data_IF_455073226325
#
_entry.id   IF_455073226325
#
_cell.length_a   1.000
_cell.length_b   1.000
_cell.length_c   1.000
_cell.angle_alpha   90.00
_cell.angle_beta   90.00
_cell.angle_gamma   90.00
#
_symmetry.space_group_name_H-M   'P 1'
#
loop_
_entity.id
_entity.type
_entity.pdbx_description
1 polymer ?
#
# COMPACT_ATOMS: atom_id res chain seq x y z
N UNK A 1 -13.47 -32.88 14.16
CA UNK A 1 -14.15 -33.74 13.01
C UNK A 1 -15.08 -32.67 12.13
N UNK A 2 -14.42 -32.70 10.56
CA UNK A 2 -15.15 -31.67 9.78
C UNK A 2 -16.30 -32.32 9.23
N UNK A 3 -17.77 -31.33 9.33
CA UNK A 3 -19.06 -31.92 8.93
C UNK A 3 -18.70 -31.93 7.61
N UNK A 4 -19.56 -33.19 7.21
CA UNK A 4 -19.33 -33.36 5.44
C UNK A 4 -20.50 -32.42 5.02
N UNK A 5 -19.74 -31.05 4.42
CA UNK A 5 -21.35 -29.93 3.64
C UNK A 5 -21.69 -31.29 2.97
N UNK A 6 -23.19 -31.23 3.37
CA UNK A 6 -24.46 -31.91 2.24
C UNK A 6 -23.82 -31.47 0.87
N UNK A 7 -23.52 -32.70 -0.07
CA UNK A 7 -24.22 -32.37 -1.28
C UNK A 7 -24.96 -31.95 -1.65
N UNK A 8 -25.18 -30.26 -2.62
CA UNK A 8 -26.71 -30.22 -3.00
C UNK A 8 -26.48 -31.12 -3.90
N UNK A 9 -27.96 -31.97 -4.21
CA UNK A 9 -28.95 -32.82 -4.69
C UNK A 9 -28.45 -31.27 -6.01
N UNK A 10 -28.12 -31.89 -7.25
CA UNK A 10 -28.09 -31.95 -8.79
C UNK A 10 -29.54 -32.27 -8.83
N UNK A 11 -30.62 -31.37 -7.75
CA UNK A 11 -32.44 -32.01 -8.54
C UNK A 11 -32.67 -30.89 -9.86
N UNK A 12 -31.54 -29.77 -10.07
CA UNK A 12 -32.52 -29.06 -11.14
C UNK A 12 -31.17 -29.43 -12.30
N UNK A 13 -30.87 -30.82 -12.46
CA UNK A 13 -30.25 -31.62 -13.46
C UNK A 13 -31.54 -32.04 -14.55
N UNK A 14 -32.69 -32.59 -14.02
CA UNK A 14 -33.77 -33.29 -14.65
C UNK A 14 -34.56 -32.17 -15.53
N UNK A 15 -34.17 -31.14 -15.28
CA UNK A 15 -36.06 -30.44 -16.55
C UNK A 15 -35.20 -30.06 -17.60
N UNK A 16 -33.99 -29.95 -18.42
CA UNK A 16 -33.56 -29.05 -19.10
C UNK A 16 -32.76 -29.89 -20.15
N UNK A 17 -33.37 -31.46 -20.57
CA UNK A 17 -32.91 -31.88 -21.30
C UNK A 17 -34.16 -32.91 -22.08
N UNK A 18 -35.28 -32.42 -22.48
CA UNK A 18 -36.14 -33.25 -23.18
C UNK A 18 -35.20 -34.08 -24.82
N UNK A 19 -35.54 -35.28 -24.31
CA UNK A 19 -34.33 -35.92 -25.61
C UNK A 19 -36.33 -35.94 -26.87
N UNK A 20 -35.58 -35.39 -28.30
CA UNK A 20 -36.38 -35.87 -28.84
C UNK A 20 -35.88 -36.96 -29.51
N UNK A 21 -37.36 -37.96 -28.88
CA UNK A 21 -37.57 -39.31 -29.48
C UNK A 21 -37.58 -39.58 -31.14
N UNK A 22 -35.71 -39.37 -31.97
CA UNK A 22 -36.29 -39.91 -32.70
C UNK A 22 -35.42 -41.35 -33.41
N UNK A 23 -36.33 -42.36 -33.25
CA UNK A 23 -35.63 -43.34 -33.89
C UNK A 23 -35.47 -43.38 -35.07
N UNK A 24 -33.86 -43.74 -34.99
CA UNK A 24 -33.27 -43.06 -36.25
C UNK A 24 -32.00 -43.90 -36.44
N UNK A 25 -32.01 -45.19 -36.89
CA UNK A 25 -30.78 -46.48 -36.73
C UNK A 25 -29.52 -45.51 -37.52
N UNK A 26 -28.66 -45.33 -36.79
CA UNK A 26 -27.36 -44.85 -37.16
C UNK A 26 -26.43 -44.93 -35.95
N UNK A 27 -25.59 -45.88 -36.57
CA UNK A 27 -24.53 -46.32 -34.99
C UNK A 27 -23.56 -45.58 -34.84
N UNK A 28 -23.84 -43.90 -34.30
CA UNK A 28 -22.76 -42.77 -33.70
C UNK A 28 -22.45 -43.71 -32.24
N UNK A 29 -20.80 -43.80 -32.04
CA UNK A 29 -21.17 -43.91 -30.77
C UNK A 29 -21.74 -42.91 -29.74
N UNK A 30 -22.82 -43.39 -28.71
CA UNK A 30 -23.29 -42.25 -27.77
C UNK A 30 -22.03 -41.56 -26.88
N UNK A 31 -22.21 -40.12 -27.05
CA UNK A 31 -20.85 -39.42 -26.43
C UNK A 31 -21.33 -39.31 -25.10
N UNK A 32 -20.09 -39.93 -24.71
CA UNK A 32 -20.36 -39.64 -22.91
C UNK A 32 -20.78 -37.73 -22.59
N UNK A 33 -21.39 -38.47 -21.53
CA UNK A 33 -22.24 -36.85 -21.12
C UNK A 33 -21.04 -35.85 -20.91
N UNK A 34 -19.42 -36.18 -20.12
CA UNK A 34 -18.07 -35.69 -19.80
C UNK A 34 -17.56 -35.11 -21.75
N UNK A 35 -17.53 -35.71 -22.53
CA UNK A 35 -17.12 -35.43 -23.85
C UNK A 35 -18.20 -34.72 -24.88
N UNK A 36 -19.38 -34.42 -24.35
CA UNK A 36 -20.65 -33.54 -24.88
C UNK A 36 -20.42 -32.15 -24.10
N UNK A 37 -20.56 -32.36 -22.39
CA UNK A 37 -20.19 -31.04 -21.93
C UNK A 37 -18.24 -30.37 -22.24
N UNK A 38 -17.72 -31.18 -22.47
CA UNK A 38 -16.22 -30.53 -23.27
C UNK A 38 -16.49 -29.99 -24.63
N UNK A 39 -17.25 -30.52 -24.94
CA UNK A 39 -17.76 -30.28 -26.84
C UNK A 39 -18.06 -28.50 -27.01
N UNK A 40 -19.47 -28.10 -25.48
CA UNK A 40 -19.84 -27.50 -25.75
C UNK A 40 -19.23 -26.53 -24.80
N UNK A 41 -18.05 -26.33 -24.34
CA UNK A 41 -17.18 -26.00 -23.77
C UNK A 41 -16.67 -24.31 -24.06
N UNK A 42 -17.14 -23.45 -23.90
CA UNK A 42 -16.15 -22.29 -24.64
C UNK A 42 -14.13 -22.21 -24.22
N UNK A 43 -13.79 -22.03 -25.02
CA UNK A 43 -12.60 -21.29 -24.93
C UNK A 43 -12.50 -20.24 -24.35
N UNK A 44 -11.02 -20.05 -23.58
CA UNK A 44 -10.52 -18.48 -22.75
C UNK A 44 -11.21 -17.66 -23.98
N UNK A 45 -10.39 -17.79 -25.02
CA UNK A 45 -10.30 -16.79 -25.87
C UNK A 45 -11.85 -16.50 -26.59
N UNK A 46 -12.81 -17.08 -26.86
CA UNK A 46 -14.18 -16.71 -26.97
C UNK A 46 -14.85 -16.12 -26.04
N UNK A 47 -14.64 -16.72 -24.89
CA UNK A 47 -15.12 -16.12 -23.43
C UNK A 47 -14.74 -14.41 -23.73
N UNK A 48 -13.39 -14.55 -23.91
CA UNK A 48 -12.77 -12.88 -23.75
C UNK A 48 -13.53 -11.97 -24.84
N UNK A 49 -13.70 -12.82 -25.95
CA UNK A 49 -14.59 -11.87 -27.31
C UNK A 49 -15.78 -11.39 -27.51
N UNK A 50 -16.29 -12.49 -26.23
CA UNK A 50 -18.39 -12.28 -25.95
C UNK A 50 -18.43 -10.73 -24.73
N UNK A 51 -17.61 -11.08 -23.64
CA UNK A 51 -17.95 -10.22 -22.55
C UNK A 51 -17.09 -8.96 -22.79
N UNK A 52 -17.48 -7.56 -22.52
CA UNK A 52 -17.13 -5.93 -22.40
C UNK A 52 -16.04 -6.04 -21.58
N UNK A 53 -16.06 -7.19 -20.14
CA UNK A 53 -14.63 -6.92 -19.73
C UNK A 53 -13.65 -8.04 -19.61
N UNK A 54 -12.48 -8.56 -20.98
CA UNK A 54 -12.17 -9.61 -20.54
C UNK A 54 -10.52 -9.75 -19.86
N UNK A 55 -10.47 -8.53 -18.99
CA UNK A 55 -9.36 -8.65 -17.78
C UNK A 55 -9.70 -9.62 -16.82
N UNK A 56 -11.02 -9.51 -16.32
CA UNK A 56 -11.52 -10.36 -15.42
C UNK A 56 -11.82 -11.98 -15.72
N UNK A 57 -11.53 -12.34 -17.02
CA UNK A 57 -11.60 -13.39 -17.41
C UNK A 57 -10.41 -14.32 -16.68
N UNK A 58 -10.74 -15.57 -16.17
CA UNK A 58 -9.26 -16.46 -15.63
C UNK A 58 -9.91 -17.63 -16.45
N UNK A 59 -8.58 -18.73 -16.23
CA UNK A 59 -8.73 -20.10 -17.13
C UNK A 59 -9.86 -20.89 -16.29
N UNK A 60 -10.34 -20.71 -15.04
CA UNK A 60 -11.39 -21.31 -14.53
C UNK A 60 -12.74 -21.07 -14.78
N UNK A 61 -12.91 -19.83 -15.35
CA UNK A 61 -14.41 -19.46 -15.91
C UNK A 61 -14.74 -19.92 -17.18
N UNK A 62 -14.11 -20.92 -18.00
CA UNK A 62 -14.87 -21.33 -18.72
C UNK A 62 -15.27 -23.06 -18.23
N UNK A 63 -14.98 -23.21 -17.05
CA UNK A 63 -15.82 -24.30 -16.72
C UNK A 63 -16.91 -24.50 -15.63
N UNK A 64 -17.35 -23.21 -15.78
CA UNK A 64 -18.44 -22.77 -15.24
C UNK A 64 -20.06 -23.29 -15.44
N UNK A 65 -20.77 -23.35 -14.91
CA UNK A 65 -21.92 -23.49 -15.43
C UNK A 65 -22.69 -22.92 -16.13
N UNK A 66 -22.51 -21.76 -16.21
CA UNK A 66 -22.59 -20.51 -16.90
C UNK A 66 -21.09 -19.27 -16.98
N UNK A 67 -20.39 -19.30 -18.00
CA UNK A 67 -19.39 -18.56 -18.08
C UNK A 67 -19.81 -17.49 -18.49
N UNK A 68 -20.58 -16.78 -19.14
CA UNK A 68 -21.14 -15.42 -19.32
C UNK A 68 -21.45 -14.81 -18.19
N UNK A 69 -22.59 -15.29 -17.16
CA UNK A 69 -22.87 -14.74 -16.18
C UNK A 69 -21.71 -14.46 -14.83
N UNK A 70 -21.23 -15.66 -14.89
CA UNK A 70 -20.39 -15.44 -13.82
C UNK A 70 -19.24 -14.35 -14.17
N UNK A 71 -18.79 -14.17 -15.60
CA UNK A 71 -17.93 -12.66 -15.59
C UNK A 71 -18.73 -11.63 -15.81
N UNK A 72 -19.94 -11.49 -16.13
CA UNK A 72 -20.76 -10.37 -15.34
C UNK A 72 -20.49 -10.06 -13.98
N UNK A 73 -21.04 -11.09 -13.34
CA UNK A 73 -20.74 -11.20 -11.46
C UNK A 73 -19.56 -10.70 -11.00
N UNK A 74 -18.39 -11.41 -11.75
CA UNK A 74 -16.83 -10.50 -11.51
C UNK A 74 -16.31 -9.61 -12.01
N UNK A 75 -17.60 -9.08 -12.85
CA UNK A 75 -17.16 -7.50 -13.81
C UNK A 75 -18.33 -6.40 -12.58
N UNK A 76 -18.53 -7.19 -12.50
CA UNK A 76 -19.48 -5.94 -11.69
C UNK A 76 -19.31 -5.08 -10.49
N UNK A 77 -19.71 -3.94 -10.73
CA UNK A 77 -18.75 -2.73 -9.57
C UNK A 77 -18.87 -3.01 -8.33
N UNK A 78 -17.73 -2.62 -7.63
CA UNK A 78 -17.46 -3.40 -6.31
C UNK A 78 -17.02 -3.76 -5.70
N UNK A 79 -17.69 -5.75 -6.67
CA UNK A 79 -17.20 -6.25 -5.94
C UNK A 79 -15.84 -6.68 -5.63
N UNK A 80 -16.05 -7.80 -4.77
CA UNK A 80 -14.86 -7.90 -4.34
C UNK A 80 -14.09 -9.79 -4.62
N UNK A 81 -13.24 -10.10 -5.27
CA UNK A 81 -13.14 -11.21 -5.69
C UNK A 81 -12.58 -12.24 -5.06
N UNK A 82 -13.07 -13.67 -5.30
CA UNK A 82 -12.73 -15.06 -4.85
C UNK A 82 -10.87 -14.77 -4.13
N UNK A 83 -11.06 -15.16 -2.63
CA UNK A 83 -9.63 -15.23 -2.49
C UNK A 83 -8.93 -16.56 -3.29
N UNK A 84 -7.27 -15.95 -3.36
CA UNK A 84 -6.88 -16.67 -4.08
C UNK A 84 -6.12 -18.23 -3.86
N UNK A 85 -6.53 -18.29 -2.50
CA UNK A 85 -6.05 -19.74 -1.68
C UNK A 85 -6.91 -20.98 -1.80
N UNK A 86 -8.15 -20.31 -3.08
CA UNK A 86 -8.91 -21.65 -3.05
C UNK A 86 -9.22 -22.57 -3.83
N UNK A 87 -8.06 -22.58 -5.04
CA UNK A 87 -7.72 -23.69 -6.06
C UNK A 87 -5.73 -24.23 -5.06
N UNK A 88 -5.72 -24.05 -3.97
CA UNK A 88 -4.52 -24.06 -3.55
C UNK A 88 -4.39 -25.64 -2.74
N UNK A 89 -3.86 -26.48 -3.29
CA UNK A 89 -3.30 -27.97 -2.51
C UNK A 89 -3.55 -27.68 -0.67
N UNK A 90 -2.84 -26.59 -0.20
CA UNK A 90 -1.89 -26.68 1.02
C UNK A 90 -3.62 -25.52 1.43
N UNK A 91 -3.35 -26.21 2.82
CA UNK A 91 -4.60 -25.41 4.17
C UNK A 91 -3.73 -23.80 3.97
N UNK A 92 -4.99 -23.16 4.37
CA UNK A 92 -4.60 -21.38 4.28
C UNK A 92 -3.16 -20.65 5.81
N UNK A 93 -2.50 -20.36 5.16
CA UNK A 93 -1.57 -20.05 6.41
C UNK A 93 -0.84 -21.35 6.77
N UNK A 94 -0.63 -22.27 5.85
CA UNK A 94 0.81 -23.27 6.12
C UNK A 94 1.83 -23.01 5.99
N UNK A 95 1.95 -22.30 5.04
CA UNK A 95 3.36 -21.49 3.96
C UNK A 95 3.78 -20.63 4.85
N UNK A 96 3.33 -20.06 6.27
CA UNK A 96 4.33 -19.61 7.10
C UNK A 96 4.87 -19.91 8.40
N UNK A 97 4.91 -21.88 8.25
CA UNK A 97 5.35 -22.75 8.67
C UNK A 97 6.92 -22.33 8.67
N UNK A 98 7.85 -21.98 10.29
CA UNK A 98 9.13 -21.53 9.63
C UNK A 98 9.62 -20.49 9.60
N UNK A 99 8.50 -18.86 9.48
CA UNK A 99 8.63 -17.94 9.69
C UNK A 99 8.68 -17.35 10.99
N UNK A 100 9.40 -16.95 11.22
CA UNK A 100 9.17 -16.71 12.87
C UNK A 100 8.70 -14.65 12.49
N UNK A 101 7.67 -14.94 13.21
CA UNK A 101 6.07 -13.71 13.64
C UNK A 101 7.48 -12.78 14.32
N UNK A 102 7.40 -11.39 14.41
CA UNK A 102 7.57 -10.74 15.79
C UNK A 102 7.02 -10.63 16.54
N UNK A 103 7.20 -10.41 18.04
CA UNK A 103 6.08 -10.18 19.07
C UNK A 103 4.79 -8.85 18.97
N UNK A 104 3.94 -9.06 19.22
CA UNK A 104 2.84 -7.54 18.85
C UNK A 104 4.22 -6.83 19.81
N UNK A 105 3.90 -5.66 18.35
CA UNK A 105 4.35 -4.30 18.62
C UNK A 105 3.05 -3.43 18.89
N UNK A 106 3.20 -2.96 20.09
CA UNK A 106 2.16 -1.77 20.64
C UNK A 106 2.20 -0.19 19.93
N UNK A 107 0.90 0.49 19.71
CA UNK A 107 0.85 2.14 19.42
C UNK A 107 1.90 2.64 19.77
N UNK A 108 2.23 3.46 19.62
CA UNK A 108 3.14 4.51 19.71
C UNK A 108 2.90 5.44 20.96
N UNK A 109 1.85 5.73 21.27
CA UNK A 109 0.90 6.78 21.96
C UNK A 109 0.66 5.41 22.96
N UNK A 110 0.93 4.38 22.74
CA UNK A 110 0.07 3.39 24.24
C UNK A 110 2.01 2.91 24.75
N UNK A 111 2.68 3.28 23.99
CA UNK A 111 4.34 2.65 24.61
C UNK A 111 4.90 4.09 25.44
N UNK A 112 4.20 5.02 24.98
CA UNK A 112 4.90 6.36 25.91
C UNK A 112 4.27 6.57 27.14
N UNK A 113 3.27 5.41 27.68
CA UNK A 113 2.70 5.49 29.14
C UNK A 113 4.03 5.04 30.00
N UNK A 114 4.84 3.89 29.12
CA UNK A 114 5.99 3.21 29.77
C UNK A 114 5.36 1.61 30.27
N UNK A 115 4.34 1.72 29.96
CA UNK A 115 3.23 0.30 30.55
C UNK A 115 4.43 -1.12 30.08
N UNK A 116 5.13 -0.85 29.09
CA UNK A 116 6.03 -1.91 28.25
C UNK A 116 7.07 -2.27 29.12
N UNK A 117 7.91 -0.98 29.89
CA UNK A 117 9.05 -1.48 30.31
C UNK A 117 8.84 -1.79 31.70
N UNK A 118 7.82 -1.15 32.81
CA UNK A 118 6.73 -1.59 33.96
C UNK A 118 6.90 -3.19 33.83
N UNK A 119 6.13 -3.17 32.72
CA UNK A 119 5.77 -4.96 32.96
C UNK A 119 6.73 -6.06 32.25
N UNK A 120 7.85 -5.66 31.37
CA UNK A 120 8.90 -6.19 31.20
C UNK A 120 10.04 -6.40 32.39
N UNK A 121 10.16 -5.29 33.56
CA UNK A 121 10.81 -5.42 34.76
C UNK A 121 10.20 -6.41 35.85
N UNK A 122 9.02 -6.91 35.38
CA UNK A 122 7.71 -7.53 36.68
C UNK A 122 8.41 -8.92 35.93
N UNK A 123 7.95 -9.11 34.47
CA UNK A 123 8.33 -10.56 34.43
C UNK A 123 9.51 -11.18 34.54
N UNK A 124 10.50 -10.18 34.49
CA UNK A 124 11.89 -10.52 34.92
C UNK A 124 11.83 -11.02 36.45
N UNK A 125 11.48 -9.99 36.90
CA UNK A 125 11.41 -10.38 38.59
C UNK A 125 10.32 -11.49 38.74
N UNK A 126 9.53 -12.26 38.15
CA UNK A 126 9.07 -12.99 38.32
C UNK A 126 9.35 -14.50 37.86
N UNK A 127 10.57 -14.36 37.14
CA UNK A 127 10.98 -14.91 36.67
C UNK A 127 11.90 -15.66 37.02
N UNK A 128 13.15 -14.99 37.96
CA UNK A 128 13.81 -14.98 38.70
C UNK A 128 13.31 -15.34 40.07
N UNK A 129 12.22 -15.62 40.30
CA UNK A 129 11.52 -16.20 41.48
C UNK A 129 11.12 -17.55 41.72
N UNK A 130 11.95 -17.66 43.16
CA UNK A 130 11.83 -19.79 43.05
C UNK A 130 10.19 -20.11 43.28
N UNK A 131 9.77 -20.92 43.16
CA UNK A 131 8.63 -21.48 43.63
C UNK A 131 8.06 -21.10 45.50
N UNK A 132 9.17 -21.32 46.07
CA UNK A 132 8.76 -21.20 47.42
C UNK A 132 8.59 -19.81 47.28
N UNK A 133 8.99 -18.97 47.04
CA UNK A 133 9.04 -17.19 46.63
C UNK A 133 7.76 -17.36 46.57
N UNK A 134 6.94 -17.58 44.99
CA UNK A 134 5.92 -17.60 44.54
C UNK A 134 4.38 -18.07 45.41
N UNK A 135 4.95 -19.04 46.36
CA UNK A 135 4.15 -19.89 47.44
C UNK A 135 3.62 -18.63 48.40
N UNK A 136 4.76 -18.12 48.98
CA UNK A 136 4.46 -17.11 49.86
C UNK A 136 3.93 -15.67 49.77
N UNK A 137 4.48 -14.84 48.46
CA UNK A 137 3.47 -13.94 48.32
C UNK A 137 2.27 -14.48 47.26
N UNK A 138 1.95 -15.40 47.18
CA UNK A 138 0.22 -15.79 47.04
C UNK A 138 -0.53 -15.80 47.92
N UNK A 139 0.43 -16.33 49.24
CA UNK A 139 -0.40 -15.79 50.85
C UNK A 139 -0.43 -14.29 51.56
N UNK A 140 0.63 -13.75 51.32
CA UNK A 140 0.73 -12.46 51.40
C UNK A 140 1.37 -11.64 50.63
N UNK A 141 0.24 -10.78 49.45
CA UNK A 141 0.39 -9.94 48.13
C UNK A 141 0.90 -8.95 48.50
N UNK A 142 2.04 -8.39 47.79
CA UNK A 142 2.69 -6.80 47.56
C UNK A 142 1.93 -6.32 46.71
N UNK A 143 0.59 -5.26 47.01
CA UNK A 143 0.40 -4.74 45.98
C UNK A 143 0.79 -3.23 45.71
N UNK A 144 0.62 -2.81 44.71
CA UNK A 144 1.35 -1.58 43.91
C UNK A 144 2.06 -2.35 43.19
N UNK A 145 2.19 -3.04 42.73
CA UNK A 145 3.71 -3.62 41.51
C UNK A 145 3.75 -2.94 40.53
N UNK A 146 2.98 -2.38 40.07
CA UNK A 146 2.84 -1.26 38.86
C UNK A 146 2.10 -0.38 39.20
N UNK A 147 2.42 1.33 39.37
CA UNK A 147 1.82 2.23 39.66
C UNK A 147 2.02 3.11 38.54
N UNK A 148 0.88 3.53 37.95
CA UNK A 148 1.00 4.30 36.59
C UNK A 148 -0.02 5.46 36.61
N UNK A 149 0.61 6.66 36.46
CA UNK A 149 -0.83 7.62 36.52
C UNK A 149 -2.06 7.76 35.84
N UNK A 150 -3.23 7.60 36.26
CA UNK A 150 -4.43 7.55 35.86
C UNK A 150 -4.55 8.69 34.62
N UNK A 151 -4.15 10.01 35.03
CA UNK A 151 -4.02 11.06 33.87
C UNK A 151 -2.97 11.13 32.30
N UNK A 152 -1.89 10.21 32.81
CA UNK A 152 -1.05 9.42 32.05
C UNK A 152 -1.72 8.48 30.78
N UNK A 153 -2.42 7.54 31.58
CA UNK A 153 -3.09 6.64 30.78
C UNK A 153 -4.14 7.97 30.01
N UNK A 154 -5.34 8.37 30.97
CA UNK A 154 -6.31 9.36 29.88
C UNK A 154 -5.58 10.18 28.59
N UNK A 155 -4.90 11.16 28.80
CA UNK A 155 -4.21 11.69 27.90
C UNK A 155 -3.70 10.75 27.04
N UNK A 156 -2.89 9.68 27.02
CA UNK A 156 -2.31 8.81 25.97
C UNK A 156 -4.11 8.09 25.36
N UNK A 157 -5.06 7.85 25.41
CA UNK A 157 -5.94 7.43 25.13
C UNK A 157 -7.06 8.57 24.32
N UNK A 158 -7.21 9.78 25.25
CA UNK A 158 -7.57 11.02 24.51
C UNK A 158 -7.27 12.07 23.81
N UNK A 159 -5.71 12.52 24.32
CA UNK A 159 -4.95 13.67 23.67
C UNK A 159 -4.30 13.32 22.60
N UNK A 160 -3.53 11.98 23.12
CA UNK A 160 -2.80 11.64 21.82
C UNK A 160 -3.17 9.88 20.78
N UNK A 161 -4.34 10.08 20.99
CA UNK A 161 -4.79 9.02 20.21
C UNK A 161 -4.51 8.97 18.27
N UNK A 162 -3.92 8.18 18.21
CA UNK A 162 -3.27 8.20 16.50
C UNK A 162 -4.38 7.21 15.67
N UNK A 163 -4.99 7.43 14.72
CA UNK A 163 -5.62 6.80 13.92
C UNK A 163 -4.52 5.66 13.12
N UNK A 164 -4.51 4.60 13.27
CA UNK A 164 -4.26 3.35 12.59
C UNK A 164 -4.29 3.07 10.94
N UNK A 165 -3.20 2.42 10.45
CA UNK A 165 -2.96 2.81 9.18
C UNK A 165 -4.45 1.85 8.42
N UNK A 166 -5.52 1.78 8.16
CA UNK A 166 -6.54 0.98 7.78
C UNK A 166 -6.41 0.54 6.09
N UNK A 167 -7.39 -0.34 5.72
CA UNK A 167 -7.12 -0.84 4.18
C UNK A 167 -8.33 -0.48 3.23
N UNK A 168 -8.85 -0.21 2.51
CA UNK A 168 -9.75 -0.03 1.35
C UNK A 168 -10.57 -1.44 1.85
N UNK A 169 -12.06 -1.05 1.15
CA UNK A 169 -12.75 -1.99 0.79
C UNK A 169 -12.41 -2.35 -0.40
N UNK A 170 -12.00 -4.11 -0.47
CA UNK A 170 -11.44 -4.93 -1.42
C UNK A 170 -10.41 -5.31 -1.38
N UNK A 171 -9.32 -4.94 -0.47
CA UNK A 171 -8.10 -5.03 0.00
C UNK A 171 -8.13 -6.38 0.99
N UNK A 172 -8.14 -7.43 0.44
CA UNK A 172 -8.20 -8.89 1.10
C UNK A 172 -7.26 -9.29 1.07
N UNK A 173 -6.59 -10.01 2.44
CA UNK A 173 -5.40 -10.73 3.01
C UNK A 173 -5.09 -11.42 2.58
N UNK A 174 -3.78 -11.90 2.00
CA UNK A 174 -3.56 -13.80 1.50
C UNK A 174 -2.01 -13.38 1.91
N UNK A 175 -1.65 -14.98 2.20
CA UNK A 175 -0.49 -15.12 2.56
C UNK A 175 0.60 -14.34 1.68
N UNK A 176 1.52 -14.04 2.11
CA UNK A 176 2.50 -12.97 2.18
C UNK A 176 2.42 -11.96 1.84
N UNK A 177 0.75 -11.47 1.58
CA UNK A 177 0.86 -9.82 2.00
C UNK A 177 1.51 -8.77 2.40
N UNK A 178 2.30 -9.11 3.79
CA UNK A 178 3.12 -8.63 4.90
C UNK A 178 4.24 -8.62 4.58
N UNK A 179 5.07 -9.40 3.35
CA UNK A 179 6.64 -8.91 2.78
C UNK A 179 6.22 -7.98 1.23
N UNK A 180 5.35 -7.79 1.23
CA UNK A 180 5.14 -6.85 -0.32
C UNK A 180 5.22 -5.45 0.17
N UNK A 181 6.23 -5.09 -0.24
CA UNK A 181 7.11 -3.70 -0.38
C UNK A 181 6.39 -2.63 -1.45
N UNK A 182 5.48 -2.09 -0.88
CA UNK A 182 4.46 -1.28 -1.44
C UNK A 182 6.18 0.30 -1.85
N UNK A 183 6.00 0.48 -3.47
CA UNK A 183 6.69 1.30 -3.69
C UNK A 183 6.19 2.69 -3.44
N UNK A 184 4.98 3.11 -3.12
CA UNK A 184 4.33 4.14 -3.51
C UNK A 184 4.67 5.81 -3.28
N UNK A 185 5.87 5.51 -2.18
CA UNK A 185 6.95 6.57 -1.73
C UNK A 185 7.81 7.31 -2.35
N UNK A 186 8.45 6.25 -3.21
CA UNK A 186 9.38 6.32 -4.08
C UNK A 186 9.44 7.49 -5.35
N UNK A 187 9.59 8.74 -5.58
CA UNK A 187 9.48 9.16 -6.71
C UNK A 187 11.00 9.69 -7.97
N UNK A 188 10.96 9.88 -9.07
CA UNK A 188 11.74 9.53 -9.96
C UNK A 188 12.17 10.81 -8.76
N UNK A 189 13.96 11.68 -9.25
CA UNK A 189 14.52 12.60 -9.20
C UNK A 189 14.57 12.79 -7.08
N UNK A 190 14.29 11.66 -6.81
CA UNK A 190 14.55 11.88 -5.45
C UNK A 190 14.94 10.57 -5.00
N UNK A 191 16.19 11.38 -4.07
CA UNK A 191 17.15 9.82 -3.47
C UNK A 191 17.15 9.26 -2.05
N UNK A 192 16.63 8.55 -1.48
CA UNK A 192 16.93 8.21 0.38
C UNK A 192 17.90 8.10 0.43
N UNK A 193 18.39 8.55 2.60
CA UNK A 193 19.44 8.66 2.57
C UNK A 193 20.21 7.14 2.92
N UNK A 194 19.42 6.72 2.88
CA UNK A 194 19.63 4.84 2.81
C UNK A 194 20.41 4.37 1.50
N UNK A 195 19.65 4.93 0.42
CA UNK A 195 20.13 4.55 -0.62
C UNK A 195 21.52 5.19 -1.48
N UNK A 196 21.39 6.62 -0.81
CA UNK A 196 22.55 7.45 -1.40
C UNK A 196 24.01 6.72 -0.47
N UNK A 197 23.46 6.20 0.85
CA UNK A 197 24.82 6.00 1.54
C UNK A 197 25.40 4.87 0.15
N UNK A 198 24.24 3.95 0.06
CA UNK A 198 24.72 2.25 -0.80
C UNK A 198 25.68 3.08 -2.05
N UNK A 199 25.03 3.96 -2.44
CA UNK A 199 25.80 4.58 -3.46
C UNK A 199 27.01 5.29 -3.55
N UNK A 200 27.55 5.59 -1.61
CA UNK A 200 28.19 6.26 -1.84
C UNK A 200 28.40 7.78 -1.85
N UNK A 201 27.14 8.41 -2.06
CA UNK A 201 26.72 9.84 -2.32
C UNK A 201 26.67 10.67 -0.34
N UNK A 202 27.40 11.93 -0.40
CA UNK A 202 27.05 12.62 0.46
C UNK A 202 25.57 12.33 0.85
N UNK A 203 25.17 12.34 1.95
CA UNK A 203 23.89 12.24 3.21
C UNK A 203 23.66 13.56 3.93
N UNK A 204 22.64 13.95 4.45
CA UNK A 204 22.44 15.33 4.81
C UNK A 204 22.20 16.42 4.27
N UNK A 205 22.39 17.65 5.18
CA UNK A 205 22.26 19.04 4.34
C UNK A 205 23.04 19.19 3.15
N UNK A 206 24.48 18.95 2.79
CA UNK A 206 24.79 18.54 1.76
C UNK A 206 24.73 17.73 1.04
N UNK A 207 23.43 16.84 0.72
CA UNK A 207 22.92 15.47 -0.32
C UNK A 207 22.65 16.37 -1.52
N UNK A 208 22.35 17.43 -1.41
CA UNK A 208 22.16 18.13 -3.12
C UNK A 208 23.34 18.57 -3.51
N UNK A 209 24.80 19.09 -2.78
CA UNK A 209 25.82 19.64 -3.34
C UNK A 209 26.01 18.38 -4.55
N UNK A 210 26.39 17.01 -4.42
CA UNK A 210 26.65 16.07 -5.27
C UNK A 210 25.96 15.62 -6.24
N UNK A 211 25.68 15.55 -7.39
CA UNK A 211 24.65 15.04 -8.86
C UNK A 211 25.18 13.90 -8.39
N UNK A 212 23.77 12.99 -8.91
CA UNK A 212 23.92 11.43 -9.13
C UNK A 212 24.81 10.63 -10.33
N UNK A 213 25.75 10.38 -10.18
CA UNK A 213 26.77 9.55 -11.01
C UNK A 213 26.34 9.32 -12.61
N UNK A 214 24.77 9.35 -12.68
CA UNK A 214 24.21 9.37 -14.13
C UNK A 214 23.85 10.57 -14.56
N UNK A 215 23.91 11.52 -14.24
CA UNK A 215 24.15 13.47 -14.78
C UNK A 215 24.70 13.16 -15.80
N UNK A 216 26.23 12.87 -16.27
CA UNK A 216 27.16 13.05 -16.89
C UNK A 216 26.45 12.46 -18.50
N UNK A 217 25.82 11.10 -18.20
CA UNK A 217 24.96 10.26 -19.27
C UNK A 217 23.88 10.68 -19.51
N UNK A 218 23.14 11.53 -18.83
CA UNK A 218 21.94 12.73 -19.28
C UNK A 218 22.06 14.11 -19.86
N UNK A 219 23.53 14.00 -19.53
CA UNK A 219 23.69 15.60 -20.60
C UNK A 219 24.50 14.90 -21.78
N UNK A 220 24.83 13.69 -21.89
CA UNK A 220 25.10 12.97 -23.28
C UNK A 220 23.90 13.10 -24.34
N UNK A 221 22.92 11.73 -23.54
CA UNK A 221 22.38 11.14 -24.36
C UNK A 221 20.75 12.25 -24.16
N UNK A 222 20.30 12.82 -23.47
CA UNK A 222 19.50 13.67 -22.84
C UNK A 222 18.04 13.07 -21.72
N UNK A 223 17.49 13.77 -21.33
CA UNK A 223 16.63 13.33 -20.23
C UNK A 223 16.16 12.29 -20.15
N UNK A 224 15.29 11.11 -19.28
CA UNK A 224 14.88 9.85 -19.87
C UNK A 224 13.53 10.32 -20.18
N UNK A 225 13.69 9.46 -21.33
CA UNK A 225 12.35 9.34 -22.20
C UNK A 225 10.83 9.77 -21.93
N UNK A 226 10.84 8.55 -20.67
CA UNK A 226 9.46 8.33 -19.89
C UNK A 226 9.38 9.37 -19.15
N UNK A 227 9.89 10.37 -18.82
CA UNK A 227 9.88 11.56 -17.92
C UNK A 227 10.08 12.44 -18.60
N UNK A 228 9.15 12.88 -19.70
CA UNK A 228 9.70 14.42 -20.34
C UNK A 228 9.51 15.60 -19.38
N UNK A 229 8.76 15.61 -18.07
CA UNK A 229 8.81 17.01 -17.23
C UNK A 229 9.54 16.82 -16.11
N UNK A 230 10.67 15.89 -16.26
CA UNK A 230 11.46 15.88 -14.87
C UNK A 230 12.05 16.98 -15.15
N UNK A 231 12.14 17.46 -13.68
CA UNK A 231 13.52 19.02 -13.44
C UNK A 231 14.86 17.95 -12.84
N UNK A 232 15.77 18.12 -13.92
CA UNK A 232 16.89 17.43 -13.48
C UNK A 232 18.13 19.03 -13.53
N UNK A 233 18.68 19.15 -12.03
CA UNK A 233 19.67 19.98 -11.83
C UNK A 233 20.84 19.93 -12.32
N UNK A 234 21.11 20.83 -13.47
CA UNK A 234 22.41 20.97 -14.20
C UNK A 234 22.10 20.24 -15.09
N UNK A 235 20.76 20.21 -15.83
CA UNK A 235 20.43 20.02 -17.04
C UNK A 235 19.56 20.51 -17.97
N UNK A 236 18.37 19.96 -17.15
CA UNK A 236 17.40 21.55 -17.56
C UNK A 236 16.37 22.32 -16.72
N UNK A 237 16.85 22.42 -15.53
CA UNK A 237 16.66 23.00 -14.10
C UNK A 237 18.45 23.74 -13.59
N UNK A 238 18.45 24.71 -12.76
CA UNK A 238 19.46 25.21 -12.75
C UNK A 238 20.01 24.41 -11.36
N UNK A 239 21.65 24.69 -11.27
CA UNK A 239 22.27 24.03 -10.29
C UNK A 239 21.92 24.43 -8.93
N UNK A 240 22.02 23.70 -7.46
CA UNK A 240 21.86 24.11 -6.42
C UNK A 240 23.16 25.26 -6.13
N UNK A 241 22.29 26.14 -5.21
CA UNK A 241 23.37 26.85 -4.90
C UNK A 241 24.93 26.49 -4.18
N UNK A 242 25.70 27.57 -4.22
CA UNK A 242 27.51 27.03 -3.78
C UNK A 242 27.59 25.55 -4.81
N UNK A 243 27.15 24.93 -5.70
CA UNK A 243 27.27 24.11 -6.90
C UNK A 243 28.32 24.64 -7.64
N UNK A 244 29.07 23.95 -8.35
CA UNK A 244 30.04 24.70 -9.87
C UNK A 244 29.73 23.44 -10.51
N UNK A 245 29.76 23.83 -12.46
CA UNK A 245 30.14 23.66 -13.45
C UNK A 245 31.57 22.81 -13.15
N UNK A 246 31.50 21.67 -14.15
CA UNK A 246 33.18 20.97 -14.44
C UNK A 246 32.75 19.81 -14.02
N UNK A 247 33.99 19.24 -14.14
CA UNK A 247 34.25 17.68 -13.96
C UNK A 247 34.94 17.17 -13.34
N UNK A 248 35.20 18.22 -12.40
CA UNK A 248 35.71 17.78 -10.68
C UNK A 248 35.10 17.45 -10.14
N UNK A 249 35.95 16.87 -9.02
CA UNK A 249 34.57 15.70 -8.29
C UNK A 249 34.47 16.36 -7.32
N UNK A 250 32.60 16.21 -7.62
CA UNK A 250 31.27 16.78 -6.62
C UNK A 250 30.88 17.78 -8.12
N UNK A 251 31.58 18.23 -9.09
CA UNK A 251 31.35 18.82 -10.25
C UNK A 251 29.60 18.74 -10.81
N UNK A 252 28.91 19.34 -11.40
CA UNK A 252 27.78 19.52 -11.70
C UNK A 252 27.61 18.95 -13.66
N UNK A 253 29.32 18.32 -14.14
CA UNK A 253 29.09 18.36 -15.25
C UNK A 253 29.38 19.54 -16.12
N UNK A 254 28.92 19.19 -17.58
CA UNK A 254 28.31 20.74 -18.41
C UNK A 254 27.28 19.98 -19.20
N UNK A 255 26.50 21.27 -19.10
CA UNK A 255 25.08 21.05 -19.93
C UNK A 255 25.62 20.81 -21.47
N UNK A 256 24.46 20.28 -22.35
CA UNK A 256 24.78 20.14 -23.71
C UNK A 256 24.12 21.74 -24.02
N UNK A 257 25.14 22.34 -24.87
CA UNK A 257 24.56 23.71 -25.46
C UNK A 257 24.82 23.66 -26.90
N UNK A 258 24.00 24.05 -27.93
CA UNK A 258 23.75 24.35 -29.19
C UNK A 258 24.94 25.15 -29.57
N UNK A 259 25.16 25.68 -31.01
CA UNK A 259 26.30 26.34 -31.47
C UNK A 259 25.89 27.87 -31.42
N UNK A 260 25.00 28.40 -30.58
CA UNK A 260 25.21 29.59 -30.06
C UNK A 260 25.30 29.82 -28.60
N UNK A 261 25.96 28.51 -27.87
CA UNK A 261 25.77 28.68 -26.46
C UNK A 261 24.78 27.98 -25.62
N UNK A 262 23.33 28.24 -26.85
CA UNK A 262 22.03 28.21 -25.79
C UNK A 262 21.96 26.41 -25.59
N UNK A 263 21.47 26.73 -23.78
CA UNK A 263 21.02 24.99 -23.32
C UNK A 263 20.41 24.74 -24.25
N UNK A 264 20.22 22.80 -24.74
CA UNK A 264 19.59 22.23 -25.45
C UNK A 264 18.49 21.62 -24.67
N UNK A 265 18.35 21.51 -23.55
CA UNK A 265 17.48 21.54 -22.40
C UNK A 265 16.92 22.35 -21.90
N UNK A 266 15.90 23.23 -21.52
CA UNK A 266 15.25 24.13 -20.67
C UNK A 266 16.28 24.75 -20.21
N UNK A 267 15.87 25.66 -19.27
CA UNK A 267 16.74 26.77 -18.82
C UNK A 267 17.41 26.55 -17.52
N UNK A 268 18.82 25.45 -18.24
CA UNK A 268 20.05 25.16 -17.15
C UNK A 268 20.63 26.62 -16.15
N UNK A 269 20.77 27.67 -16.52
CA UNK A 269 21.38 28.92 -16.04
C UNK A 269 20.54 29.59 -15.03
N UNK A 270 19.43 29.52 -15.37
CA UNK A 270 18.31 30.75 -14.71
C UNK A 270 18.44 31.54 -14.80
N UNK A 271 18.49 31.63 -16.61
CA UNK A 271 18.51 33.13 -17.17
C UNK A 271 16.91 33.56 -17.43
N UNK A 272 16.17 32.64 -17.74
CA UNK A 272 14.66 33.18 -18.34
C UNK A 272 13.67 33.16 -16.52
N UNK A 273 13.80 34.85 -16.28
CA UNK A 273 12.52 34.90 -15.40
C UNK A 273 11.32 34.47 -15.95
N UNK A 274 10.72 33.72 -14.43
CA UNK A 274 9.72 32.51 -14.35
C UNK A 274 8.67 33.31 -15.36
N UNK A 275 8.00 32.76 -16.36
CA UNK A 275 7.05 33.39 -17.13
C UNK A 275 5.94 33.72 -16.59
N UNK A 276 5.79 34.84 -16.58
CA UNK A 276 4.76 35.72 -16.03
C UNK A 276 2.98 35.26 -15.98
N UNK A 277 3.27 34.09 -16.27
CA UNK A 277 1.94 32.84 -16.05
C UNK A 277 1.12 32.31 -14.41
N UNK A 278 2.23 32.72 -13.97
CA UNK A 278 2.35 32.61 -11.88
C UNK A 278 1.72 33.87 -11.34
N UNK A 279 1.43 34.67 -11.69
CA UNK A 279 0.75 35.65 -11.43
C UNK A 279 -0.78 36.31 -11.35
N UNK A 280 -1.57 34.97 -12.26
CA UNK A 280 -2.71 34.94 -11.82
C UNK A 280 -3.07 34.98 -10.27
N UNK A 281 -3.50 36.53 -9.49
CA UNK A 281 -4.03 36.18 -8.32
C UNK A 281 -4.59 35.08 -8.12
N UNK A 282 -4.59 33.75 -7.34
CA UNK A 282 -4.95 32.50 -6.73
C UNK A 282 -6.14 33.70 -5.65
N UNK A 283 -7.03 34.16 -5.95
CA UNK A 283 -7.83 34.57 -5.12
C UNK A 283 -8.11 33.56 -4.04
N UNK A 284 -7.99 33.65 -2.56
CA UNK A 284 -7.98 33.07 -1.70
C UNK A 284 -9.13 32.19 -1.74
N UNK A 285 -9.74 31.34 -2.21
CA UNK A 285 -10.48 30.16 -2.60
C UNK A 285 -10.65 29.71 -1.45
N UNK A 286 -11.52 29.50 -0.22
CA UNK A 286 -11.36 29.01 0.58
C UNK A 286 -11.55 27.43 0.53
N UNK A 287 -10.37 26.43 0.96
CA UNK A 287 -10.55 25.07 0.33
C UNK A 287 -11.22 24.29 1.70
N UNK A 288 -11.39 24.87 2.67
CA UNK A 288 -11.76 23.94 3.78
C UNK A 288 -12.98 23.40 3.52
N UNK A 289 -13.12 21.99 3.86
CA UNK A 289 -14.35 21.02 3.80
C UNK A 289 -15.35 21.17 4.33
N UNK A 290 -16.44 21.32 3.36
CA UNK A 290 -17.87 21.66 4.36
C UNK A 290 -18.06 20.85 5.11
N UNK A 291 -18.20 21.30 6.53
CA UNK A 291 -19.25 20.68 7.65
C UNK A 291 -17.20 20.13 8.40
N UNK A 292 -16.03 20.13 7.71
CA UNK A 292 -15.06 20.31 9.04
C UNK A 292 -15.38 21.11 10.40
N UNK A 293 -15.62 20.45 11.70
CA UNK A 293 -15.39 21.32 12.73
C UNK A 293 -14.16 21.80 13.48
N UNK A 294 -14.35 23.43 13.55
CA UNK A 294 -13.72 23.95 13.85
C UNK A 294 -12.95 23.14 15.04
N UNK A 295 -11.66 23.63 15.48
CA UNK A 295 -10.47 22.23 16.21
C UNK A 295 -10.93 22.84 17.88
N UNK A 296 -11.47 22.00 18.70
CA UNK A 296 -11.59 22.20 19.95
C UNK A 296 -10.56 23.50 20.87
N UNK A 297 -9.11 23.49 20.06
CA UNK A 297 -8.46 24.20 20.72
C UNK A 297 -9.04 26.08 20.23
N UNK A 298 -9.99 26.30 19.43
CA UNK A 298 -9.92 27.61 18.83
C UNK A 298 -11.63 27.71 19.76
N UNK A 299 -12.30 27.08 20.36
CA UNK A 299 -13.43 26.93 21.25
C UNK A 299 -12.96 27.33 22.29
N UNK A 300 -11.72 26.80 23.19
CA UNK A 300 -11.32 26.73 24.30
C UNK A 300 -10.64 28.32 23.79
N UNK A 301 -10.12 29.25 23.14
CA UNK A 301 -9.58 30.76 23.16
C UNK A 301 -10.12 31.71 22.75
N UNK A 302 -11.97 31.06 22.44
CA UNK A 302 -12.84 32.02 22.08
C UNK A 302 -13.81 32.24 23.56
N UNK A 303 -13.62 30.88 24.44
CA UNK A 303 -14.12 31.45 25.79
C UNK A 303 -13.22 31.85 26.60
N UNK A 304 -11.99 31.80 26.61
CA UNK A 304 -10.81 32.42 27.14
C UNK A 304 -10.80 34.17 27.09
N UNK A 305 -11.45 34.82 25.65
CA UNK A 305 -11.46 36.19 25.66
C UNK A 305 -12.58 36.76 26.06
N UNK A 306 -13.75 36.17 26.28
CA UNK A 306 -14.79 36.42 26.51
C UNK A 306 -15.49 36.93 28.40
N UNK A 307 -14.38 35.99 28.87
CA UNK A 307 -14.21 36.34 30.14
C UNK A 307 -12.96 37.68 30.53
N UNK A 308 -11.85 38.06 29.92
CA UNK A 308 -11.42 39.26 30.46
C UNK A 308 -11.98 40.40 29.66
N UNK A 309 -13.43 40.27 29.75
CA UNK A 309 -14.17 41.78 29.44
C UNK A 309 -15.14 42.42 30.47
N UNK A 310 -15.07 42.06 31.70
CA UNK A 310 -16.31 42.01 32.41
C UNK A 310 -15.54 42.33 33.94
N UNK A 311 -14.24 43.70 33.89
CA UNK A 311 -14.01 43.75 35.49
C UNK A 311 -13.82 45.56 34.64
#
# INVERSE_FOLDING_TARGET
>A
TLRKVPKLTDEYEEEELEEPDGKGDDKKPKMSKRKMKKLTRLSVAELKQLVGRPDVVEMHDVTARDPKLLVQLKAHRNTVPVPRHWCFKRKYLQGKRGIEKPPFDLPDFIKKTGIMEMRASLQEKEDQRTLKAKMRERARPKLGKIDIDYQKLHDAFFKWQTKPRLTIHGDLYYEGKEFETRLKEKKPGDLSQELRTALGMPVGPNAHKVPPPWLIAMQRYGPPPSYPNLKIPGLNAPIPEGCSFGYHAGGWGKPPVDESGKPLYGDVFGTSAPSTEANEVDEEVDKTAWGELESESEEESEEEEEEEGEE
#
